data_IF_970479040965
#
_entry.id   IF_970479040965
#
_cell.length_a   1.000
_cell.length_b   1.000
_cell.length_c   1.000
_cell.angle_alpha   90.00
_cell.angle_beta   90.00
_cell.angle_gamma   90.00
#
_symmetry.space_group_name_H-M   'P 1'
#
loop_
_entity.id
_entity.type
_entity.pdbx_description
1 polymer ?
#
# COMPACT_ATOMS: atom_id res chain seq x y z
N UNK A 1 14.82 26.67 31.11
CA UNK A 1 14.13 25.95 30.00
C UNK A 1 14.79 25.00 28.77
N UNK A 2 15.95 23.88 29.35
CA UNK A 2 16.08 22.34 28.88
C UNK A 2 14.86 21.44 28.90
N UNK A 3 14.25 21.63 30.42
CA UNK A 3 13.12 20.87 30.58
C UNK A 3 11.84 20.93 29.54
N UNK A 4 11.29 22.52 29.12
CA UNK A 4 10.38 22.35 28.19
C UNK A 4 10.89 22.08 27.10
N UNK A 5 11.97 22.20 26.34
CA UNK A 5 12.09 21.55 25.33
C UNK A 5 12.20 19.93 25.30
N UNK A 6 12.38 19.27 25.88
CA UNK A 6 12.24 17.65 26.25
C UNK A 6 10.94 17.42 26.05
N UNK A 7 9.61 18.44 27.10
CA UNK A 7 8.28 18.08 27.15
C UNK A 7 7.49 18.46 25.80
N UNK A 8 7.83 19.67 24.85
CA UNK A 8 7.33 19.81 23.47
C UNK A 8 7.85 18.65 22.88
N UNK A 9 8.96 18.19 22.53
CA UNK A 9 9.53 16.95 21.48
C UNK A 9 8.58 15.99 21.92
N UNK A 10 8.31 15.07 23.75
CA UNK A 10 7.48 14.18 23.75
C UNK A 10 6.32 14.29 23.16
N UNK A 11 4.98 15.68 23.16
CA UNK A 11 4.18 15.83 22.58
C UNK A 11 3.66 15.71 21.24
N UNK A 12 5.08 16.60 20.27
CA UNK A 12 5.04 15.67 19.22
C UNK A 12 5.05 14.65 18.41
N UNK A 13 5.07 13.51 19.09
CA UNK A 13 5.04 12.04 18.21
C UNK A 13 4.11 11.40 19.02
N UNK A 14 3.31 12.20 19.55
CA UNK A 14 1.63 11.17 19.80
C UNK A 14 0.39 11.76 19.41
N UNK A 15 0.71 12.01 17.73
CA UNK A 15 0.11 12.57 16.98
C UNK A 15 0.28 12.08 15.62
N UNK A 16 1.01 11.12 15.33
CA UNK A 16 0.82 10.55 14.73
C UNK A 16 0.51 8.90 15.08
N UNK A 17 -0.35 8.20 14.19
CA UNK A 17 -0.47 6.77 14.70
C UNK A 17 0.32 5.66 13.79
N UNK A 18 1.51 6.52 14.23
CA UNK A 18 2.96 6.13 12.97
C UNK A 18 3.57 4.91 13.93
N UNK A 19 3.93 3.80 13.60
CA UNK A 19 4.66 2.71 14.54
C UNK A 19 6.66 2.54 13.41
N UNK A 20 7.35 2.79 14.52
CA UNK A 20 8.84 2.73 13.16
C UNK A 20 8.90 1.66 13.19
N UNK A 21 8.68 0.40 14.05
CA UNK A 21 8.79 -0.69 13.87
C UNK A 21 7.77 -1.22 12.79
N UNK A 22 6.56 -1.18 12.82
CA UNK A 22 5.92 -1.40 11.75
C UNK A 22 6.44 -1.04 9.98
N UNK A 23 7.48 0.53 10.24
CA UNK A 23 7.70 1.13 9.07
C UNK A 23 8.69 0.73 8.56
N UNK A 24 10.14 0.59 9.50
CA UNK A 24 11.01 0.02 9.25
C UNK A 24 11.50 -1.30 9.00
N UNK A 25 10.94 -1.81 10.29
CA UNK A 25 11.17 -3.87 10.41
C UNK A 25 10.24 -4.57 10.06
N UNK A 26 9.05 -3.69 9.35
CA UNK A 26 7.83 -4.77 8.46
C UNK A 26 7.81 -4.33 6.99
N UNK A 27 7.52 -3.28 6.90
CA UNK A 27 7.04 -2.85 6.08
C UNK A 27 8.37 -2.71 4.61
N UNK A 28 8.81 -2.15 5.00
CA UNK A 28 10.54 -1.68 4.29
C UNK A 28 11.12 -3.23 3.99
N UNK A 29 11.22 -4.26 4.50
CA UNK A 29 11.65 -5.79 4.28
C UNK A 29 10.45 -6.45 2.76
N UNK A 30 8.87 -6.06 3.75
CA UNK A 30 8.05 -6.30 2.75
C UNK A 30 8.40 -5.61 1.27
N UNK A 31 8.26 -4.44 1.12
CA UNK A 31 8.74 -4.25 -0.13
C UNK A 31 9.94 -4.62 -0.92
N UNK A 32 11.22 -4.51 0.16
CA UNK A 32 12.07 -5.13 -0.49
C UNK A 32 12.51 -6.32 -1.21
N UNK A 33 11.46 -7.25 -0.58
CA UNK A 33 11.36 -8.78 -1.02
C UNK A 33 10.98 -9.08 -2.66
N UNK A 34 9.93 -7.52 -2.66
CA UNK A 34 9.86 -7.79 -4.42
C UNK A 34 10.79 -7.56 -5.58
N UNK A 35 11.77 -7.04 -4.87
CA UNK A 35 13.82 -7.46 -5.13
C UNK A 35 14.32 -8.51 -4.95
N UNK A 36 13.89 -8.74 -4.63
CA UNK A 36 14.65 -10.35 -4.16
C UNK A 36 14.71 -11.50 -4.97
N UNK A 37 15.30 -12.14 -5.38
CA UNK A 37 14.81 -13.50 -6.04
C UNK A 37 14.91 -14.66 -5.81
N UNK A 38 14.71 -14.40 -4.10
CA UNK A 38 13.77 -15.68 -3.25
C UNK A 38 13.20 -14.92 -2.24
N UNK A 39 12.12 -14.00 -2.59
CA UNK A 39 11.41 -13.36 -1.47
C UNK A 39 11.01 -14.39 -0.62
N UNK A 40 10.57 -15.75 -0.50
CA UNK A 40 10.09 -16.53 0.44
C UNK A 40 11.16 -16.94 1.84
N UNK A 41 12.20 -16.84 0.70
CA UNK A 41 13.59 -16.83 2.50
C UNK A 41 13.77 -15.74 2.58
N UNK A 42 13.72 -14.93 2.49
CA UNK A 42 13.95 -13.82 2.61
C UNK A 42 12.97 -13.14 3.34
N UNK A 43 11.80 -13.52 3.51
CA UNK A 43 10.62 -12.66 4.34
C UNK A 43 10.49 -14.06 5.61
N UNK A 44 10.80 -15.36 4.96
CA UNK A 44 10.88 -16.30 5.72
C UNK A 44 12.21 -15.30 7.09
N UNK A 45 13.00 -15.40 6.94
CA UNK A 45 14.51 -15.47 7.38
C UNK A 45 14.22 -13.42 8.29
N UNK A 46 13.53 -12.80 7.80
CA UNK A 46 13.11 -11.84 8.34
C UNK A 46 12.10 -11.36 9.41
N UNK A 47 11.38 -11.59 8.97
CA UNK A 47 9.65 -11.68 9.46
C UNK A 47 9.26 -12.88 10.25
N UNK A 48 9.55 -13.96 9.83
CA UNK A 48 9.22 -15.43 10.90
C UNK A 48 7.96 -15.60 9.41
N UNK A 49 7.91 -15.12 8.15
CA UNK A 49 6.79 -15.49 7.13
C UNK A 49 6.78 -17.12 7.15
N UNK A 50 5.22 -17.61 7.37
CA UNK A 50 4.97 -19.39 7.50
C UNK A 50 4.40 -19.30 5.97
N UNK A 51 3.58 -18.00 4.96
CA UNK A 51 3.30 -18.71 3.85
C UNK A 51 3.54 -17.05 3.06
N UNK A 52 4.33 -17.48 1.97
CA UNK A 52 4.27 -15.91 0.84
C UNK A 52 3.81 -16.91 -0.38
N UNK A 53 2.80 -15.67 -1.01
CA UNK A 53 2.29 -16.30 -2.42
C UNK A 53 3.02 -15.10 -3.55
N UNK A 54 3.57 -15.26 -4.17
CA UNK A 54 3.76 -14.56 -6.02
C UNK A 54 2.69 -13.83 -6.66
N UNK A 55 2.50 -12.98 -6.99
CA UNK A 55 1.66 -12.91 -8.65
C UNK A 55 2.70 -11.63 -9.55
N UNK A 56 2.07 -11.85 -10.66
CA UNK A 56 2.90 -11.05 -11.25
C UNK A 56 2.45 -10.97 -12.75
N UNK A 57 2.00 -9.57 -13.25
CA UNK A 57 1.40 -9.51 -14.59
C UNK A 57 2.47 -8.48 -15.42
N UNK A 58 2.37 -8.74 -16.78
CA UNK A 58 2.99 -7.93 -17.56
C UNK A 58 1.51 -6.84 -17.68
N UNK A 59 2.03 -5.51 -18.14
CA UNK A 59 0.92 -3.98 -18.54
C UNK A 59 2.20 -3.67 -19.72
N UNK A 60 0.85 -3.04 -20.28
CA UNK A 60 1.10 -1.75 -21.39
C UNK A 60 2.37 -0.89 -20.74
N UNK A 61 3.52 -0.90 -21.32
CA UNK A 61 4.72 0.09 -21.08
C UNK A 61 5.51 -0.46 -19.36
N UNK A 62 5.11 -1.83 -19.26
CA UNK A 62 5.91 -2.24 -18.05
C UNK A 62 5.18 -3.38 -17.24
N UNK A 63 5.84 -3.82 -16.27
CA UNK A 63 4.99 -4.94 -15.43
C UNK A 63 4.80 -4.58 -13.80
N UNK A 64 3.52 -5.43 -13.03
CA UNK A 64 3.54 -4.88 -12.06
C UNK A 64 3.48 -6.66 -11.36
N UNK A 65 4.25 -6.58 -9.46
CA UNK A 65 4.47 -7.81 -9.04
C UNK A 65 3.73 -7.65 -7.57
N UNK A 66 3.24 -8.25 -6.75
CA UNK A 66 2.33 -8.46 -5.63
C UNK A 66 3.19 -9.88 -4.66
N UNK A 67 2.77 -9.44 -3.95
CA UNK A 67 2.93 -10.78 -2.68
C UNK A 67 1.79 -11.07 -1.85
N UNK A 68 1.23 -11.86 -1.33
CA UNK A 68 0.33 -12.09 -0.14
C UNK A 68 1.43 -12.92 0.62
N UNK A 69 1.38 -12.24 2.23
CA UNK A 69 2.50 -12.71 3.29
C UNK A 69 1.62 -12.78 4.40
N UNK A 70 1.85 -14.51 5.31
CA UNK A 70 1.27 -14.37 6.18
C UNK A 70 2.24 -14.41 7.78
N UNK A 71 2.05 -13.07 8.42
CA UNK A 71 2.98 -12.68 8.98
C UNK A 71 2.38 -13.71 10.50
N UNK A 72 2.41 -14.90 11.26
CA UNK A 72 1.76 -15.43 12.06
C UNK A 72 2.24 -14.38 13.35
N UNK A 73 3.23 -14.05 13.79
CA UNK A 73 3.48 -13.08 14.88
C UNK A 73 2.93 -11.80 14.96
N UNK A 74 2.85 -11.32 14.07
CA UNK A 74 2.22 -10.25 13.90
C UNK A 74 0.84 -10.36 13.71
N UNK A 75 -0.23 -11.69 13.74
CA UNK A 75 -1.59 -11.78 13.08
C UNK A 75 -1.89 -11.26 12.17
N UNK A 76 -0.90 -11.06 11.17
CA UNK A 76 -1.38 -10.06 10.25
C UNK A 76 -1.35 -10.80 8.98
N UNK A 77 -1.76 -10.70 7.68
CA UNK A 77 -1.81 -10.66 6.71
C UNK A 77 -1.39 -9.26 5.47
N UNK A 78 0.50 -9.66 5.15
CA UNK A 78 0.63 -8.40 4.06
C UNK A 78 0.11 -8.88 2.91
N UNK A 79 0.24 -7.34 2.14
CA UNK A 79 0.47 -7.52 0.79
C UNK A 79 1.49 -6.16 0.54
N UNK A 80 2.02 -6.55 -0.73
CA UNK A 80 3.19 -6.34 -1.05
C UNK A 80 3.12 -5.65 -2.13
N UNK A 81 3.78 -4.41 -3.28
CA UNK A 81 3.30 -3.74 -4.71
C UNK A 81 4.37 -3.67 -5.10
N UNK A 82 5.02 -3.71 -5.93
CA UNK A 82 6.13 -3.28 -6.52
C UNK A 82 5.42 -2.94 -8.03
N UNK A 83 5.24 -2.15 -8.67
CA UNK A 83 5.35 -1.69 -10.60
C UNK A 83 6.41 -1.09 -11.32
N UNK A 84 6.59 -1.52 -11.83
CA UNK A 84 7.53 -0.97 -12.74
C UNK A 84 7.62 -0.74 -14.57
N UNK A 85 8.10 0.29 -15.17
CA UNK A 85 8.02 0.95 -16.85
C UNK A 85 9.32 0.18 -17.42
N UNK A 86 9.20 0.02 -18.26
CA UNK A 86 10.16 -0.78 -19.13
C UNK A 86 10.95 0.48 -19.85
N UNK A 87 10.54 2.13 -19.75
CA UNK A 87 11.59 2.82 -19.95
C UNK A 87 11.10 3.96 -19.08
N UNK A 88 11.95 4.13 -18.15
CA UNK A 88 12.30 5.51 -17.25
C UNK A 88 13.25 6.42 -17.73
N UNK A 89 13.46 6.70 -19.07
CA UNK A 89 14.56 8.02 -19.56
C UNK A 89 14.29 9.08 -18.95
N UNK A 90 13.00 9.48 -18.77
CA UNK A 90 12.63 11.21 -18.50
C UNK A 90 11.72 11.42 -17.87
N UNK A 91 11.76 12.74 -17.13
CA UNK A 91 10.22 12.91 -16.80
C UNK A 91 9.07 13.19 -17.70
N UNK A 92 8.89 13.17 -18.54
CA UNK A 92 8.03 13.04 -19.69
C UNK A 92 7.38 11.94 -19.79
N UNK A 93 8.41 10.73 -19.90
CA UNK A 93 7.85 9.52 -19.90
C UNK A 93 7.61 9.22 -18.31
N UNK A 94 8.02 9.83 -17.14
CA UNK A 94 6.93 9.60 -16.22
C UNK A 94 5.87 10.43 -15.96
N UNK A 95 5.62 11.43 -16.25
CA UNK A 95 4.44 12.24 -16.79
C UNK A 95 3.07 11.58 -18.09
N UNK A 96 3.54 11.11 -18.78
CA UNK A 96 2.82 10.04 -19.47
C UNK A 96 2.30 8.80 -18.92
N UNK A 97 2.81 8.15 -17.92
CA UNK A 97 2.46 7.09 -16.93
C UNK A 97 0.99 7.51 -15.75
N UNK A 98 1.40 8.86 -15.31
CA UNK A 98 0.01 9.59 -14.61
C UNK A 98 -1.24 10.05 -15.99
N UNK A 99 -1.10 10.55 -16.57
CA UNK A 99 -1.92 11.02 -17.49
C UNK A 99 -2.02 10.55 -18.79
N UNK A 100 -3.53 10.18 -18.87
CA UNK A 100 -4.33 10.82 -18.85
C UNK A 100 -5.00 9.95 -17.56
N UNK A 101 -5.27 10.67 -16.36
CA UNK A 101 -6.34 10.13 -15.34
C UNK A 101 -7.57 9.38 -15.76
N UNK A 102 -7.97 7.98 -15.65
CA UNK A 102 -9.38 7.59 -16.17
C UNK A 102 -9.79 7.35 -14.45
N UNK A 103 -11.01 7.47 -14.50
CA UNK A 103 -12.29 7.04 -14.01
C UNK A 103 -11.92 5.55 -13.58
N UNK A 104 -12.03 5.86 -11.78
CA UNK A 104 -11.30 5.14 -11.07
C UNK A 104 -12.92 3.97 -10.00
N UNK A 105 -12.75 3.01 -10.43
CA UNK A 105 -14.22 2.10 -9.78
C UNK A 105 -14.72 2.49 -9.11
N UNK A 106 -14.60 3.48 -7.23
CA UNK A 106 -14.99 4.13 -6.49
C UNK A 106 -14.91 5.24 -6.81
N UNK A 107 -14.42 5.78 -6.41
CA UNK A 107 -14.05 7.63 -6.47
C UNK A 107 -12.91 8.50 -6.88
N UNK A 108 -12.88 9.08 -7.51
CA UNK A 108 -12.55 9.99 -8.39
C UNK A 108 -11.40 9.18 -9.58
N UNK A 109 -10.95 10.13 -10.11
CA UNK A 109 -9.62 9.38 -11.14
C UNK A 109 -8.31 9.09 -10.78
N UNK A 110 -7.52 8.10 -10.84
CA UNK A 110 -6.31 7.50 -10.97
C UNK A 110 -5.40 7.44 -12.16
N UNK A 111 -4.26 7.12 -11.89
CA UNK A 111 -3.36 7.22 -12.97
C UNK A 111 -3.77 5.86 -14.23
N UNK A 112 -3.81 5.45 -15.36
CA UNK A 112 -4.29 4.75 -16.24
C UNK A 112 -3.27 3.41 -16.11
N UNK A 113 -1.60 3.86 -15.49
CA UNK A 113 -1.26 2.71 -15.79
C UNK A 113 -1.35 2.18 -13.79
N UNK A 114 -1.62 2.97 -13.08
CA UNK A 114 -1.62 2.60 -12.07
C UNK A 114 -2.94 1.66 -11.91
N UNK A 115 -4.45 2.19 -12.70
CA UNK A 115 -5.32 1.29 -12.51
C UNK A 115 -5.13 0.22 -13.13
N UNK A 116 -4.49 -0.05 -13.98
CA UNK A 116 -4.36 -1.02 -15.33
C UNK A 116 -3.46 -2.67 -14.14
N UNK A 117 -2.53 -1.96 -13.30
CA UNK A 117 -1.64 -2.66 -12.46
C UNK A 117 -2.91 -3.48 -11.41
N UNK A 118 -3.64 -2.87 -10.97
CA UNK A 118 -4.47 -3.02 -10.01
C UNK A 118 -5.47 -3.85 -10.73
N UNK A 119 -5.90 -3.62 -11.70
CA UNK A 119 -7.02 -4.79 -12.18
C UNK A 119 -6.62 -5.60 -12.47
N UNK A 120 -5.23 -6.12 -13.19
CA UNK A 120 -4.26 -7.26 -13.43
C UNK A 120 -4.05 -7.53 -12.27
N UNK A 121 -3.32 -7.19 -11.11
CA UNK A 121 -3.01 -8.08 -10.01
C UNK A 121 -4.40 -8.59 -9.44
N UNK A 122 -5.43 -7.35 -8.66
CA UNK A 122 -5.82 -7.07 -7.65
C UNK A 122 -7.65 -7.96 -8.03
N UNK A 123 -7.82 -6.64 -8.66
CA UNK A 123 -9.37 -7.10 -9.34
C UNK A 123 -9.78 -8.48 -10.30
N UNK A 124 -9.03 -8.27 -10.98
CA UNK A 124 -9.19 -9.94 -11.70
C UNK A 124 -8.34 -10.79 -12.05
N UNK A 125 -7.15 -10.50 -11.05
CA UNK A 125 -6.47 -11.44 -11.14
C UNK A 125 -6.99 -12.17 -9.74
N UNK A 126 -5.75 -13.49 -9.65
CA UNK A 126 -5.83 -14.07 -8.80
C UNK A 126 -5.78 -13.55 -7.36
N UNK A 127 -4.88 -12.63 -7.16
CA UNK A 127 -4.60 -11.88 -5.63
C UNK A 127 -5.56 -11.96 -4.55
N UNK A 128 -6.83 -11.18 -5.22
CA UNK A 128 -7.98 -11.30 -4.94
C UNK A 128 -8.86 -12.43 -3.97
N UNK A 129 -9.08 -12.77 -5.12
CA UNK A 129 -9.15 -14.04 -4.59
C UNK A 129 -8.51 -15.30 -3.17
N UNK A 130 -7.49 -15.43 -3.91
CA UNK A 130 -6.64 -16.10 -3.01
C UNK A 130 -6.28 -15.05 -1.33
N UNK A 131 -6.65 -13.82 -1.39
CA UNK A 131 -6.91 -13.16 -0.49
C UNK A 131 -8.26 -13.08 0.49
N UNK A 132 -9.06 -13.71 -0.01
CA UNK A 132 -10.49 -14.23 0.63
C UNK A 132 -10.43 -15.16 0.89
N UNK A 133 -9.63 -16.52 0.67
CA UNK A 133 -9.33 -17.69 1.27
C UNK A 133 -8.55 -17.79 1.88
N UNK A 134 -7.54 -16.53 2.52
CA UNK A 134 -6.67 -16.46 3.42
C UNK A 134 -7.43 -15.77 4.48
N UNK A 135 -7.94 -14.66 4.47
CA UNK A 135 -9.22 -14.32 5.24
C UNK A 135 -10.89 -15.04 6.02
N UNK A 136 -11.22 -15.60 4.97
CA UNK A 136 -12.12 -16.72 5.71
C UNK A 136 -11.57 -17.65 6.85
N UNK A 137 -10.32 -18.51 6.15
CA UNK A 137 -9.70 -19.16 7.32
C UNK A 137 -9.22 -18.85 8.88
N UNK A 138 -9.47 -17.65 8.82
CA UNK A 138 -9.04 -17.55 10.13
C UNK A 138 -9.55 -15.77 10.42
N UNK A 139 -10.23 -15.79 11.55
CA UNK A 139 -10.77 -14.82 11.52
C UNK A 139 -9.85 -13.75 12.10
N UNK A 140 -10.27 -12.76 12.53
CA UNK A 140 -9.42 -11.55 13.30
C UNK A 140 -7.68 -10.82 12.93
N UNK A 141 -7.37 -11.11 12.02
CA UNK A 141 -6.32 -11.06 11.07
C UNK A 141 -6.30 -9.25 11.01
N UNK A 142 -5.23 -8.83 11.11
CA UNK A 142 -4.63 -7.49 10.52
C UNK A 142 -4.13 -7.61 8.96
N UNK A 143 -4.59 -6.81 8.25
CA UNK A 143 -4.60 -6.31 7.40
C UNK A 143 -3.13 -5.40 6.73
N UNK A 144 -1.76 -5.90 6.63
CA UNK A 144 -0.88 -4.69 5.83
C UNK A 144 -0.48 -4.72 4.78
N UNK A 145 -1.07 -2.95 4.50
CA UNK A 145 -0.70 -2.95 2.80
C UNK A 145 0.59 -2.06 2.38
N UNK A 146 1.18 -2.75 1.57
CA UNK A 146 2.20 -1.99 1.26
C UNK A 146 3.24 -1.70 -0.24
N UNK A 147 4.21 -0.77 -0.02
CA UNK A 147 4.63 -0.65 -1.39
C UNK A 147 5.78 0.14 -1.35
N UNK A 148 6.21 0.20 -2.72
CA UNK A 148 7.82 1.62 -2.56
C UNK A 148 7.28 2.12 -4.22
N UNK A 149 7.55 3.41 -4.30
CA UNK A 149 7.14 4.28 -5.75
C UNK A 149 6.17 3.77 -6.61
N UNK A 150 5.94 3.56 -7.35
CA UNK A 150 4.73 3.12 -8.27
C UNK A 150 4.24 2.04 -7.46
N UNK A 151 4.71 1.06 -6.76
CA UNK A 151 4.23 -0.13 -6.25
C UNK A 151 3.38 0.92 -5.00
N UNK A 152 3.75 1.50 -4.42
CA UNK A 152 2.55 2.54 -3.08
C UNK A 152 1.51 2.93 -3.98
N UNK A 153 1.46 3.39 -4.85
CA UNK A 153 0.61 4.11 -5.81
C UNK A 153 -0.52 2.65 -5.67
N UNK A 154 0.06 1.29 -6.53
CA UNK A 154 -0.98 0.47 -6.42
C UNK A 154 -1.79 -0.19 -5.26
N UNK A 155 -0.81 -0.32 -4.33
CA UNK A 155 -0.84 -0.55 -2.46
C UNK A 155 -2.06 0.15 -2.36
N UNK A 156 -2.19 1.39 -2.08
CA UNK A 156 -3.25 2.71 -1.97
C UNK A 156 -4.72 2.18 -2.69
N UNK A 157 -4.74 2.14 -4.21
CA UNK A 157 -5.46 1.46 -4.48
C UNK A 157 -6.18 0.65 -4.02
N UNK A 158 -5.24 -0.76 -3.88
CA UNK A 158 -5.71 -1.71 -3.10
C UNK A 158 -6.32 -1.98 -1.85
N UNK A 159 -5.48 -1.12 -1.50
CA UNK A 159 -6.01 -1.15 0.68
C UNK A 159 -7.69 -0.02 0.34
N UNK A 160 -7.54 0.11 -0.65
CA UNK A 160 -9.15 1.34 -0.55
C UNK A 160 -10.44 0.40 -0.65
N UNK A 161 -10.02 -0.90 -2.09
CA UNK A 161 -10.65 -1.16 -2.85
C UNK A 161 -10.66 -2.59 -1.14
N UNK A 162 -9.93 -2.72 -0.80
CA UNK A 162 -10.15 -4.00 0.53
C UNK A 162 -11.53 -3.33 1.81
N UNK A 163 -10.89 -1.82 2.27
CA UNK A 163 -12.16 -1.37 2.53
C UNK A 163 -13.53 -1.51 2.22
N UNK A 164 -13.39 -0.54 0.87
CA UNK A 164 -14.99 -0.57 0.17
C UNK A 164 -15.29 -2.02 0.06
N UNK A 165 -15.10 -2.85 -0.32
CA UNK A 165 -15.45 -4.04 -0.28
C UNK A 165 -15.64 -5.02 0.49
N UNK A 166 -15.36 -4.50 1.78
CA UNK A 166 -15.56 -4.85 3.15
C UNK A 166 -15.00 -6.52 3.15
N UNK A 167 -13.94 -6.80 2.15
CA UNK A 167 -12.95 -7.61 2.95
C UNK A 167 -12.15 -7.81 3.89
N UNK A 168 -11.98 -6.48 4.45
CA UNK A 168 -11.80 -6.77 5.61
C UNK A 168 -12.25 -5.13 6.44
N UNK A 169 -12.52 -5.15 8.09
CA UNK A 169 -12.38 -3.82 8.67
C UNK A 169 -11.94 -2.82 8.22
N UNK A 170 -12.25 -1.59 7.97
CA UNK A 170 -11.40 -0.59 8.11
C UNK A 170 -10.09 -0.66 9.23
N UNK A 171 -10.57 -0.56 10.42
CA UNK A 171 -9.53 -0.82 11.78
C UNK A 171 -8.66 -1.33 11.95
N UNK A 172 -8.92 -2.60 10.93
CA UNK A 172 -7.60 -3.84 10.58
C UNK A 172 -6.75 -3.45 9.68
N UNK A 173 -7.08 -2.66 8.82
CA UNK A 173 -6.27 -2.26 7.46
C UNK A 173 -5.17 -0.86 7.76
N UNK A 174 -4.18 -1.38 7.44
CA UNK A 174 -3.29 -0.40 7.64
C UNK A 174 -2.29 -0.26 6.26
N UNK A 175 -2.14 0.75 5.87
CA UNK A 175 -1.26 1.36 4.42
C UNK A 175 0.20 1.58 5.28
N UNK A 176 1.42 1.34 4.65
CA UNK A 176 2.40 1.90 4.92
C UNK A 176 3.19 1.68 3.23
N UNK A 177 3.58 3.14 2.63
CA UNK A 177 4.08 3.32 1.17
C UNK A 177 5.50 3.99 1.82
N UNK A 178 6.48 3.89 0.78
CA UNK A 178 7.60 3.99 1.06
C UNK A 178 8.13 5.43 -0.50
N UNK A 179 7.94 6.21 -0.67
CA UNK A 179 8.30 6.96 -1.92
C UNK A 179 7.31 7.17 -2.47
N UNK A 180 5.89 6.83 -2.20
CA UNK A 180 4.54 6.62 -3.42
C UNK A 180 4.53 7.93 -4.27
N UNK A 181 4.03 7.73 -5.51
CA UNK A 181 4.25 8.06 -6.31
C UNK A 181 2.59 8.88 -6.45
N UNK A 182 2.12 10.22 -6.99
CA UNK A 182 0.86 10.44 -7.02
C UNK A 182 -0.23 9.96 -7.53
N UNK A 183 -1.21 9.22 -6.82
CA UNK A 183 -2.15 8.03 -7.62
C UNK A 183 -3.15 8.66 -8.22
N UNK A 184 -3.90 9.61 -8.30
CA UNK A 184 -5.12 10.24 -8.54
C UNK A 184 -5.12 11.62 -8.19
N UNK A 185 -6.65 12.06 -8.79
CA UNK A 185 -7.00 13.14 -8.27
C UNK A 185 -7.49 13.64 -7.06
N UNK A 186 -7.81 15.28 -6.79
CA UNK A 186 -8.16 15.51 -5.77
C UNK A 186 -9.45 14.64 -4.83
N UNK A 187 -10.31 14.30 -6.01
CA UNK A 187 -11.06 13.61 -5.34
C UNK A 187 -11.31 11.95 -4.75
N UNK A 188 -10.60 11.18 -5.71
CA UNK A 188 -9.62 10.10 -4.93
C UNK A 188 -8.96 10.63 -3.77
N UNK A 189 -7.76 11.61 -3.69
CA UNK A 189 -7.45 11.51 -2.56
C UNK A 189 -8.37 12.01 -1.02
N UNK A 190 -9.37 12.57 -1.51
CA UNK A 190 -10.10 12.86 -0.53
C UNK A 190 -11.29 11.45 0.23
N UNK A 191 -11.53 10.68 -1.15
CA UNK A 191 -12.22 9.50 -0.79
C UNK A 191 -11.27 8.94 0.13
N UNK A 192 -9.65 8.94 -0.41
CA UNK A 192 -9.06 7.76 0.42
C UNK A 192 -8.63 8.35 1.74
N UNK A 193 -8.56 9.11 2.19
CA UNK A 193 -8.25 10.18 3.28
C UNK A 193 -9.59 9.22 4.18
N UNK A 194 -10.63 9.72 3.72
CA UNK A 194 -12.63 9.17 4.27
C UNK A 194 -12.01 7.96 5.06
N UNK A 195 -12.08 7.27 3.66
CA UNK A 195 -12.09 5.90 3.60
C UNK A 195 -10.63 4.91 4.03
N UNK A 196 -9.75 4.72 3.95
CA UNK A 196 -8.41 4.37 4.75
C UNK A 196 -7.70 4.81 5.71
N UNK A 197 -7.41 5.90 5.60
CA UNK A 197 -6.91 6.52 6.74
C UNK A 197 -7.92 6.71 7.87
N UNK A 198 -7.21 6.93 9.16
CA UNK A 198 -7.41 7.24 10.35
C UNK A 198 -7.03 8.43 11.31
N UNK A 199 -8.19 9.18 9.74
CA UNK A 199 -7.72 10.72 10.24
C UNK A 199 -8.82 11.00 11.13
N UNK A 200 -9.79 11.05 12.68
CA UNK A 200 -10.40 11.97 12.81
C UNK A 200 -10.19 13.75 12.95
N UNK A 201 -11.15 14.53 11.83
CA UNK A 201 -10.97 15.50 11.53
C UNK A 201 -9.62 16.29 12.23
N UNK A 202 -8.67 16.96 12.10
CA UNK A 202 -8.39 17.99 12.47
C UNK A 202 -7.84 18.83 11.00
N UNK A 203 -8.34 19.65 10.24
CA UNK A 203 -8.40 20.30 9.30
C UNK A 203 -7.09 21.59 9.79
N UNK A 204 -6.00 21.86 9.81
CA UNK A 204 -5.59 22.78 9.59
C UNK A 204 -6.10 23.35 8.23
N UNK A 205 -7.19 24.38 8.01
CA UNK A 205 -7.10 25.07 6.82
C UNK A 205 -5.62 25.50 6.25
N UNK A 206 -5.06 25.36 5.16
CA UNK A 206 -4.37 26.01 4.11
C UNK A 206 -5.32 25.66 2.82
N UNK A 207 -5.89 27.27 2.96
CA UNK A 207 -5.22 28.32 1.42
C UNK A 207 -4.73 27.69 0.17
N UNK A 208 -5.72 28.05 -0.79
CA UNK A 208 -5.41 28.10 -2.03
C UNK A 208 -4.88 27.37 -2.95
#
# INVERSE_FOLDING_TARGET
MLYLIVLSLATLGSSMKYSDYLGRDVSLPLSAALYAKDSSSCLQHRLGANKVENFFVELDGGSASGLIVTLPKLKTVALTFRADVAEPADFYTFKKLFFPLVNWRHEGKVSKFLAEAYRKLWRHGEMKQFFRKIMETRKNRKVLVAGHSLGGGVAALVAYDIVKEKLADKDKVTLITLGQTMVGDEKFAEAYEKKVLKWKSLRSKREI
#
